data_IF_574155562013
#
_entry.id   IF_574155562013
#
_cell.length_a   1.000
_cell.length_b   1.000
_cell.length_c   1.000
_cell.angle_alpha   90.00
_cell.angle_beta   90.00
_cell.angle_gamma   90.00
#
_symmetry.space_group_name_H-M   'P 1'
#
loop_
_entity.id
_entity.type
_entity.pdbx_description
1 polymer ?
#
# COMPACT_ATOMS: atom_id res chain seq x y z
N UNK A 1 -0.83 -5.42 12.63
CA UNK A 1 0.22 -6.57 12.07
C UNK A 1 -0.01 -6.30 10.62
N UNK A 2 0.52 -6.09 9.56
CA UNK A 2 0.30 -6.71 8.54
C UNK A 2 1.08 -7.65 7.80
N UNK A 3 0.91 -8.95 7.91
CA UNK A 3 1.27 -10.28 7.51
C UNK A 3 0.44 -11.18 6.46
N UNK A 4 1.16 -11.77 5.88
CA UNK A 4 0.09 -12.88 5.28
C UNK A 4 0.27 -12.50 3.75
N UNK A 5 0.00 -14.01 3.01
CA UNK A 5 -0.24 -14.06 1.24
C UNK A 5 -2.16 -13.68 1.36
N UNK A 6 -2.25 -13.09 0.02
CA UNK A 6 -3.69 -13.67 0.01
C UNK A 6 -3.90 -13.10 -1.29
N UNK A 7 -4.66 -14.27 -2.27
CA UNK A 7 -4.65 -14.35 -3.29
C UNK A 7 -6.32 -13.35 -3.87
N UNK A 8 -6.03 -13.06 -4.70
CA UNK A 8 -7.21 -11.42 -4.68
C UNK A 8 -7.04 -11.02 -5.86
N UNK A 9 -8.64 -11.38 -6.35
CA UNK A 9 -8.43 -11.28 -8.20
C UNK A 9 -9.12 -9.84 -8.05
N UNK A 10 -8.27 -9.43 -9.72
CA UNK A 10 -8.86 -7.85 -9.89
C UNK A 10 -9.84 -7.73 -10.66
N UNK A 11 -11.04 -6.73 -10.61
CA UNK A 11 -11.85 -6.81 -11.51
C UNK A 11 -11.65 -6.44 -13.05
N UNK A 12 -12.37 -6.08 -14.19
CA UNK A 12 -12.21 -5.80 -15.56
C UNK A 12 -11.63 -4.55 -15.72
N UNK A 13 -11.87 -3.96 -14.20
CA UNK A 13 -11.98 -2.21 -14.23
C UNK A 13 -10.54 -1.90 -13.62
N UNK A 14 -9.49 -3.17 -13.31
CA UNK A 14 -8.32 -3.12 -12.58
C UNK A 14 -8.60 -2.25 -10.93
N UNK A 15 -9.71 -2.94 -10.50
CA UNK A 15 -10.17 -2.46 -9.32
C UNK A 15 -9.70 -4.00 -8.28
N UNK A 16 -9.10 -4.12 -7.24
CA UNK A 16 -9.22 -4.67 -6.43
C UNK A 16 -9.67 -4.58 -5.13
N UNK A 17 -10.34 -5.52 -4.38
CA UNK A 17 -10.87 -5.55 -2.81
C UNK A 17 -9.42 -5.88 -2.25
N UNK A 18 -9.50 -4.61 -0.89
CA UNK A 18 -8.54 -5.04 0.41
C UNK A 18 -9.72 -6.21 1.06
N UNK A 19 -8.91 -6.92 1.32
CA UNK A 19 -9.33 -8.17 2.49
C UNK A 19 -10.10 -7.26 4.14
N UNK A 20 -10.99 -8.04 4.55
CA UNK A 20 -11.79 -7.15 5.55
C UNK A 20 -10.58 -6.99 6.87
N UNK A 21 -10.12 -7.95 6.97
CA UNK A 21 -8.78 -8.01 8.15
C UNK A 21 -8.11 -6.65 8.16
N UNK A 22 -8.15 -6.13 6.89
CA UNK A 22 -7.03 -4.93 7.27
C UNK A 22 -8.21 -3.61 6.73
N UNK A 23 -8.98 -4.13 6.40
CA UNK A 23 -9.69 -2.77 6.37
C UNK A 23 -10.19 -1.92 7.85
N UNK A 24 -10.62 -2.36 8.61
CA UNK A 24 -10.75 -1.49 10.17
C UNK A 24 -9.36 -1.65 10.37
N UNK A 25 -8.13 -1.98 10.49
CA UNK A 25 -6.53 -1.26 10.90
C UNK A 25 -6.18 0.07 9.92
N UNK A 26 -6.53 0.01 8.68
CA UNK A 26 -6.25 0.82 7.61
C UNK A 26 -7.46 1.67 7.68
N UNK A 27 -8.69 1.62 8.35
CA UNK A 27 -9.57 2.78 8.81
C UNK A 27 -8.78 3.46 10.20
N UNK A 28 -8.97 2.67 11.28
CA UNK A 28 -7.73 3.47 11.90
C UNK A 28 -6.62 4.09 12.23
N UNK A 29 -5.58 3.45 10.84
CA UNK A 29 -4.62 4.40 10.94
C UNK A 29 -4.21 5.64 9.95
N UNK A 30 -4.96 5.45 9.10
CA UNK A 30 -4.60 6.43 7.99
C UNK A 30 -6.03 6.84 7.53
N UNK A 31 -7.02 6.58 8.12
CA UNK A 31 -9.24 6.85 7.22
C UNK A 31 -9.16 6.24 5.69
N UNK A 32 -8.39 5.42 5.92
CA UNK A 32 -8.21 4.69 4.56
C UNK A 32 -7.55 5.67 3.01
N UNK A 33 -6.89 6.22 3.66
CA UNK A 33 -5.60 6.99 2.63
C UNK A 33 -4.81 6.00 2.21
N UNK A 34 -4.74 5.74 1.38
CA UNK A 34 -3.31 4.82 1.13
C UNK A 34 -2.77 5.63 -0.67
N UNK A 35 -1.47 5.19 -0.18
CA UNK A 35 0.10 5.30 -1.72
C UNK A 35 -0.16 4.37 -2.08
N UNK A 36 0.11 4.31 -4.02
CA UNK A 36 0.35 3.21 -4.61
C UNK A 36 1.36 3.80 -5.16
N UNK A 37 2.66 3.03 -5.30
CA UNK A 37 3.64 3.15 -6.17
C UNK A 37 4.66 2.08 -7.26
N UNK A 38 5.17 2.45 -8.03
CA UNK A 38 5.42 0.66 -8.61
C UNK A 38 6.99 0.97 -8.35
N UNK A 39 7.39 -0.21 -8.23
CA UNK A 39 8.72 -0.60 -7.76
C UNK A 39 9.41 -0.13 -8.93
N UNK A 40 10.71 -0.39 -8.68
CA UNK A 40 11.77 -0.11 -10.16
C UNK A 40 12.48 -1.79 -10.37
N UNK A 41 12.88 -2.14 -9.30
CA UNK A 41 13.67 -3.57 -9.63
C UNK A 41 12.86 -4.86 -10.01
N UNK A 42 11.31 -4.84 -9.45
CA UNK A 42 10.20 -5.39 -9.92
C UNK A 42 8.68 -5.28 -10.62
N UNK A 43 8.62 -6.52 -11.24
CA UNK A 43 7.04 -5.91 -11.93
C UNK A 43 6.21 -6.40 -10.44
N UNK A 44 6.16 -5.30 -9.43
CA UNK A 44 5.05 -5.27 -8.54
C UNK A 44 4.14 -4.08 -7.78
N UNK A 45 3.65 -4.15 -7.79
CA UNK A 45 2.75 -2.18 -6.90
C UNK A 45 2.54 -2.57 -5.22
N UNK A 46 3.48 -1.92 -5.08
CA UNK A 46 3.99 -1.43 -4.06
C UNK A 46 2.88 -0.36 -2.88
N UNK A 47 2.29 -0.59 -1.84
CA UNK A 47 1.09 0.01 -1.40
C UNK A 47 1.22 0.35 0.03
N UNK A 48 1.05 1.81 0.67
CA UNK A 48 1.62 2.09 2.04
C UNK A 48 0.52 2.99 2.32
N UNK A 49 -0.14 2.67 4.01
CA UNK A 49 -0.39 4.24 4.35
C UNK A 49 0.02 5.25 4.24
N UNK A 50 -0.58 6.75 4.11
CA UNK A 50 -0.04 7.58 4.12
C UNK A 50 1.13 8.12 4.42
N UNK A 51 0.65 8.44 6.42
CA UNK A 51 1.30 8.51 7.42
C UNK A 51 3.31 7.63 7.31
N UNK A 52 3.13 6.31 6.53
CA UNK A 52 4.00 5.92 6.52
C UNK A 52 4.94 6.92 5.22
N UNK A 53 3.92 6.62 4.28
CA UNK A 53 4.69 7.74 2.99
C UNK A 53 5.27 9.13 3.04
N UNK A 54 4.72 9.43 3.91
CA UNK A 54 5.03 10.88 4.11
C UNK A 54 6.54 10.71 5.29
N UNK A 55 6.72 9.86 5.92
CA UNK A 55 7.73 9.23 6.67
C UNK A 55 9.04 8.90 5.27
N UNK A 56 9.15 7.93 4.35
CA UNK A 56 9.45 7.37 3.42
C UNK A 56 10.15 8.79 2.69
N UNK A 57 9.55 9.98 2.14
CA UNK A 57 9.50 10.87 1.73
C UNK A 57 10.30 12.05 2.36
N UNK A 58 9.83 12.35 3.32
CA UNK A 58 10.73 13.09 4.41
C UNK A 58 12.13 12.35 4.64
N UNK A 59 12.73 11.22 4.55
CA UNK A 59 13.82 10.74 4.58
C UNK A 59 14.57 11.17 3.35
N UNK A 60 15.28 11.32 2.94
CA UNK A 60 16.35 12.33 2.42
C UNK A 60 16.87 10.37 1.41
N UNK A 61 16.39 10.11 0.43
CA UNK A 61 16.45 8.91 -0.09
C UNK A 61 17.83 9.64 -1.23
N UNK A 62 18.89 8.93 -0.80
CA UNK A 62 20.53 9.35 -1.19
C UNK A 62 19.90 9.12 -3.10
N UNK A 63 20.14 10.89 -3.13
CA UNK A 63 19.82 10.59 -5.00
C UNK A 63 21.55 10.34 -5.35
N UNK A 64 21.53 9.23 -5.60
CA UNK A 64 22.66 9.41 -6.33
C UNK A 64 22.70 10.55 -7.83
#
# INVERSE_FOLDING_TARGET
>A
MFRGINEINMDAKGRMAIPSKYRELLQSHCNGCLVATIDIHDPCLRIYPLPVWEEIESRPVCRR
#
